data_IF_479935882305
#
_entry.id   IF_479935882305
#
_cell.length_a   1.000
_cell.length_b   1.000
_cell.length_c   1.000
_cell.angle_alpha   90.00
_cell.angle_beta   90.00
_cell.angle_gamma   90.00
#
_symmetry.space_group_name_H-M   'P 1'
#
loop_
_entity.id
_entity.type
_entity.pdbx_description
1 polymer ?
#
# COMPACT_ATOMS: atom_id res chain seq x y z
N UNK A 1 -12.13 -1.82 27.28
CA UNK A 1 -10.99 -2.52 26.21
C UNK A 1 -10.32 -2.43 27.68
N UNK A 2 -9.68 -3.34 27.76
CA UNK A 2 -8.59 -3.77 28.92
C UNK A 2 -7.37 -3.43 28.43
N UNK A 3 -6.87 -2.86 28.89
CA UNK A 3 -5.21 -1.80 29.18
C UNK A 3 -4.26 -2.50 27.88
N UNK A 4 -3.88 -4.17 28.16
CA UNK A 4 -3.52 -4.86 27.55
C UNK A 4 -3.36 -5.21 26.63
N UNK A 5 -5.02 -4.68 25.98
CA UNK A 5 -5.50 -5.54 24.38
C UNK A 5 -5.13 -3.81 24.00
N UNK A 6 -5.10 -3.00 24.51
CA UNK A 6 -4.80 -1.58 23.64
C UNK A 6 -3.38 -1.15 23.45
N UNK A 7 -2.98 -1.69 24.47
CA UNK A 7 -1.24 -1.60 23.68
C UNK A 7 -1.19 -2.51 22.75
N UNK A 8 -0.84 -3.22 22.74
CA UNK A 8 -0.90 -4.49 21.36
C UNK A 8 -1.41 -3.98 20.26
N UNK A 9 -2.67 -3.31 20.44
CA UNK A 9 -3.30 -2.17 18.85
C UNK A 9 -2.32 -1.41 19.03
N UNK A 10 -1.71 -0.36 19.79
CA UNK A 10 -0.87 1.04 19.38
C UNK A 10 0.26 -0.01 19.15
N UNK A 11 0.82 -0.94 19.73
CA UNK A 11 2.22 -1.43 19.41
C UNK A 11 1.86 -1.76 17.64
N UNK A 12 0.91 -2.35 17.40
CA UNK A 12 0.61 -2.79 16.08
C UNK A 12 0.61 -1.69 15.06
N UNK A 13 0.09 -0.53 15.19
CA UNK A 13 -0.27 0.54 14.83
C UNK A 13 1.47 1.07 14.31
N UNK A 14 2.34 1.17 15.47
CA UNK A 14 3.41 2.30 15.11
C UNK A 14 3.87 1.00 14.70
N UNK A 15 4.31 0.00 14.24
CA UNK A 15 4.89 -0.98 13.43
C UNK A 15 4.18 -0.88 12.37
N UNK A 16 3.26 -0.93 11.66
CA UNK A 16 2.59 -0.44 10.65
C UNK A 16 3.17 0.48 9.64
N UNK A 17 3.12 2.12 10.98
CA UNK A 17 3.30 2.88 10.34
C UNK A 17 4.91 3.31 10.05
N UNK A 18 6.04 2.33 10.93
CA UNK A 18 7.42 2.65 10.42
C UNK A 18 7.61 1.43 9.68
N UNK A 19 6.87 0.40 8.85
CA UNK A 19 6.85 -0.27 8.10
C UNK A 19 7.45 -1.65 8.27
N UNK A 20 7.42 -1.67 9.59
CA UNK A 20 8.06 -2.81 10.43
C UNK A 20 6.70 -4.34 10.25
N UNK A 21 6.94 -5.87 10.24
CA UNK A 21 6.57 -6.46 10.10
C UNK A 21 6.47 -7.27 11.41
N UNK A 22 5.66 -7.39 12.10
CA UNK A 22 5.65 -8.18 13.54
C UNK A 22 5.20 -9.17 13.35
N UNK A 23 5.45 -10.48 14.02
CA UNK A 23 5.14 -11.53 14.10
C UNK A 23 3.81 -11.93 14.35
N UNK A 24 3.02 -10.88 15.22
CA UNK A 24 1.58 -11.21 15.78
C UNK A 24 0.71 -10.78 14.94
N UNK A 25 1.19 -9.95 13.57
CA UNK A 25 0.12 -9.24 12.49
C UNK A 25 -0.13 -10.32 11.73
N UNK A 26 -1.70 -10.18 11.14
CA UNK A 26 -2.31 -10.96 10.42
C UNK A 26 -2.16 -10.45 8.93
N UNK A 27 -2.19 -11.08 7.86
CA UNK A 27 -2.28 -10.71 6.83
C UNK A 27 -2.09 -9.18 5.82
N UNK A 28 -3.51 -8.82 6.69
CA UNK A 28 -3.84 -7.26 6.34
C UNK A 28 -2.60 -6.42 6.85
N UNK A 29 -2.86 -6.48 8.07
CA UNK A 29 -1.77 -5.80 9.03
C UNK A 29 -0.68 -5.36 8.30
N UNK A 30 0.21 -6.99 8.01
CA UNK A 30 1.47 -7.32 6.96
C UNK A 30 1.42 -6.24 6.03
N UNK A 31 -0.10 -6.74 5.11
CA UNK A 31 0.13 -5.40 3.72
C UNK A 31 0.46 -4.38 3.94
N UNK A 32 -0.34 -3.85 4.91
CA UNK A 32 -0.38 -2.12 5.33
C UNK A 32 0.90 -1.57 5.64
N UNK A 33 1.91 -2.65 6.79
CA UNK A 33 3.10 -2.54 6.97
C UNK A 33 4.12 -2.40 5.78
N UNK A 34 4.43 -3.35 4.44
CA UNK A 34 4.43 -3.11 3.67
C UNK A 34 4.39 -1.84 2.45
N UNK A 35 3.22 -1.43 2.56
CA UNK A 35 2.60 -0.30 1.66
C UNK A 35 3.57 0.83 2.44
N UNK A 36 3.47 1.19 3.52
CA UNK A 36 3.80 2.09 4.23
C UNK A 36 5.42 2.40 4.09
N UNK A 37 6.39 1.65 3.53
CA UNK A 37 7.50 1.46 2.97
C UNK A 37 7.77 1.89 1.95
N UNK A 38 6.52 2.33 0.76
CA UNK A 38 6.76 3.26 -0.89
C UNK A 38 6.89 4.49 -0.28
N UNK A 39 8.54 4.76 -1.02
CA UNK A 39 8.43 6.28 -0.43
C UNK A 39 7.29 6.98 -1.44
N UNK A 40 7.40 8.60 -1.24
CA UNK A 40 7.09 9.64 -2.34
C UNK A 40 7.37 9.31 -3.60
N UNK A 41 6.43 9.45 -4.87
CA UNK A 41 7.03 9.44 -6.34
C UNK A 41 6.97 8.06 -6.81
N UNK A 42 7.03 6.81 -5.96
CA UNK A 42 7.56 5.49 -6.55
C UNK A 42 5.88 4.84 -6.05
N UNK A 43 6.05 4.03 -6.46
CA UNK A 43 4.72 2.70 -6.85
C UNK A 43 5.42 1.46 -6.69
N UNK A 44 4.43 0.75 -6.11
CA UNK A 44 4.88 -1.15 -6.42
C UNK A 44 3.38 -1.66 -6.59
N UNK A 45 3.13 -2.80 -7.24
CA UNK A 45 2.04 -3.15 -8.00
C UNK A 45 1.57 -4.67 -6.34
N UNK A 46 0.20 -4.87 -7.34
CA UNK A 46 -0.34 -5.60 -5.48
C UNK A 46 0.51 -7.04 -6.05
N UNK A 47 0.74 -7.39 -6.74
CA UNK A 47 1.83 -8.60 -6.98
C UNK A 47 3.34 -8.80 -6.45
N UNK A 48 4.01 -7.15 -6.21
CA UNK A 48 4.97 -6.96 -5.26
C UNK A 48 4.86 -7.13 -3.88
N UNK A 49 3.46 -6.93 -3.49
CA UNK A 49 3.26 -6.95 -2.03
C UNK A 49 2.72 -8.07 -1.61
N UNK A 50 2.33 -9.15 -2.63
CA UNK A 50 2.10 -10.23 -2.09
C UNK A 50 3.10 -11.52 -2.62
N UNK A 51 4.25 -11.07 -3.67
CA UNK A 51 5.32 -11.64 -3.26
C UNK A 51 6.10 -11.57 -2.30
N UNK A 52 6.45 -10.13 -1.99
CA UNK A 52 7.52 -9.60 -0.51
C UNK A 52 6.58 -10.40 0.58
N UNK A 53 4.97 -10.97 0.51
CA UNK A 53 4.88 -11.89 1.96
C UNK A 53 4.90 -12.89 1.32
N UNK A 54 5.52 -13.77 0.44
CA UNK A 54 5.46 -15.33 -0.04
C UNK A 54 4.14 -15.65 -0.23
N UNK A 55 3.03 -15.16 -0.49
CA UNK A 55 1.49 -15.43 -0.96
C UNK A 55 1.52 -14.88 -2.33
N UNK A 56 0.66 -16.18 -3.08
CA UNK A 56 0.19 -15.85 -4.53
C UNK A 56 -1.24 -14.57 -4.86
N UNK A 57 -1.30 -14.22 -3.41
CA UNK A 57 -2.99 -13.67 -3.39
C UNK A 57 -2.76 -12.27 -3.80
N UNK A 58 -2.56 -11.64 -4.81
CA UNK A 58 -2.78 -10.25 -5.15
C UNK A 58 -4.05 -9.72 -5.06
N UNK A 59 -5.20 -10.07 -4.76
CA UNK A 59 -6.07 -9.77 -4.59
C UNK A 59 -6.45 -9.65 -3.25
N UNK A 60 -6.36 -10.50 -2.08
CA UNK A 60 -6.16 -10.51 -0.96
C UNK A 60 -5.68 -9.00 -0.53
N UNK A 61 -4.46 -8.70 -1.39
CA UNK A 61 -3.50 -7.66 -0.98
C UNK A 61 -4.81 -6.39 -1.34
N UNK A 62 -5.57 -6.50 -2.63
CA UNK A 62 -6.67 -5.74 -2.87
C UNK A 62 -7.25 -5.18 -1.96
N UNK A 63 -7.94 -6.09 -1.47
CA UNK A 63 -8.76 -6.23 -0.24
C UNK A 63 -7.94 -5.73 1.00
N UNK A 64 -7.40 -5.67 1.32
CA UNK A 64 -6.26 -4.97 2.44
C UNK A 64 -5.97 -3.50 2.12
N UNK A 65 -5.90 -3.35 1.10
CA UNK A 65 -5.48 -1.60 0.78
C UNK A 65 -7.00 -0.96 0.63
N UNK A 66 -7.90 -1.85 0.43
CA UNK A 66 -9.83 -1.27 0.74
C UNK A 66 -9.79 -0.79 1.91
N UNK A 67 -9.58 -1.43 2.73
CA UNK A 67 -9.46 -1.60 4.20
C UNK A 67 -8.47 -0.60 4.62
N UNK A 68 -8.14 -0.07 4.33
CA UNK A 68 -6.69 0.57 5.01
C UNK A 68 -6.95 1.54 5.81
N UNK A 69 -7.32 2.17 6.99
CA UNK A 69 -7.67 3.20 7.76
C UNK A 69 -6.90 3.65 7.80
N UNK A 70 -5.91 3.92 7.77
CA UNK A 70 -4.87 4.98 7.88
C UNK A 70 -4.35 5.73 6.55
N UNK A 71 -4.63 5.50 5.20
CA UNK A 71 -4.66 6.66 4.35
C UNK A 71 -4.57 7.51 4.90
N UNK A 72 -3.90 9.18 4.22
CA UNK A 72 -3.12 8.75 3.25
C UNK A 72 -1.71 8.89 3.79
N UNK A 73 -1.50 8.60 4.98
CA UNK A 73 -0.24 8.06 6.22
C UNK A 73 0.17 6.82 5.56
N UNK A 74 -0.57 5.73 5.21
CA UNK A 74 -0.21 4.18 4.74
C UNK A 74 -0.70 4.21 3.50
N UNK A 75 0.34 4.58 2.63
CA UNK A 75 -0.17 5.01 1.02
C UNK A 75 -0.50 4.47 0.27
N UNK A 76 -1.83 3.68 0.50
CA UNK A 76 -2.37 2.80 -0.65
C UNK A 76 -2.56 3.33 -1.92
N UNK A 77 -2.28 4.71 -2.10
CA UNK A 77 -2.48 5.38 -3.38
C UNK A 77 -1.58 4.90 -4.28
N UNK A 78 -0.16 4.70 -3.64
CA UNK A 78 1.06 4.20 -4.35
C UNK A 78 0.45 2.94 -4.53
N UNK A 79 -0.05 1.53 -5.05
CA UNK A 79 -0.26 0.65 -5.26
C UNK A 79 -1.33 -0.07 -6.71
N UNK A 80 -0.31 -0.26 -7.78
CA UNK A 80 -1.44 -0.25 -8.76
C UNK A 80 -1.00 -1.43 -9.68
N UNK A 81 -1.79 -1.68 -10.74
CA UNK A 81 -1.67 -2.99 -11.36
C UNK A 81 -0.42 -3.13 -11.89
N UNK A 82 -0.20 -5.13 -12.56
CA UNK A 82 0.48 -5.24 -12.74
C UNK A 82 1.31 -4.55 -13.93
N UNK A 83 0.52 -3.53 -14.60
CA UNK A 83 1.15 -3.02 -15.91
C UNK A 83 0.91 -1.44 -15.49
N UNK A 84 0.58 -1.30 -14.60
CA UNK A 84 0.93 0.24 -13.85
C UNK A 84 -0.79 0.85 -14.04
N UNK A 85 -1.86 0.23 -14.44
CA UNK A 85 -2.57 0.63 -14.74
C UNK A 85 -3.33 1.32 -13.01
N UNK A 86 -4.05 2.10 -13.25
CA UNK A 86 -4.87 2.32 -11.72
C UNK A 86 -5.70 1.79 -11.98
N UNK A 87 -5.78 0.65 -9.92
CA UNK A 87 -7.54 -0.01 -10.06
C UNK A 87 -7.28 0.31 -8.79
N UNK A 88 -9.20 0.04 -8.51
CA UNK A 88 -9.09 0.21 -7.35
C UNK A 88 -8.65 1.48 -5.82
N UNK A 89 -9.17 2.30 -5.38
CA UNK A 89 -9.10 3.02 -4.43
C UNK A 89 -10.46 3.58 -3.54
N UNK A 90 -10.25 3.38 -2.35
CA UNK A 90 -11.44 3.96 -1.74
C UNK A 90 -11.61 5.64 -1.92
N UNK A 91 -11.17 6.91 -2.47
CA UNK A 91 -11.43 7.80 -2.84
C UNK A 91 -11.71 7.77 -4.20
N UNK A 92 -11.87 7.31 -5.25
CA UNK A 92 -11.99 7.00 -6.26
C UNK A 92 -10.79 7.00 -7.44
N UNK A 93 -10.91 6.58 -8.74
CA UNK A 93 -9.58 6.65 -9.91
C UNK A 93 -8.75 8.18 -10.13
N UNK A 94 -9.98 8.72 -9.88
CA UNK A 94 -9.45 10.48 -10.03
C UNK A 94 -9.09 10.76 -9.30
N UNK A 95 -9.14 10.53 -7.88
CA UNK A 95 -8.00 11.53 -6.40
C UNK A 95 -7.00 10.11 -6.32
N UNK A 96 -7.23 8.95 -6.39
CA UNK A 96 -5.45 8.08 -6.85
C UNK A 96 -4.58 9.14 -8.08
N UNK A 97 -5.10 9.57 -9.17
CA UNK A 97 -4.71 10.03 -10.20
C UNK A 97 -3.90 10.97 -9.74
N UNK A 98 -4.96 12.14 -9.15
CA UNK A 98 -4.15 13.19 -8.57
C UNK A 98 -3.62 13.17 -7.49
N UNK A 99 -3.53 12.42 -6.61
CA UNK A 99 -2.47 12.36 -5.81
C UNK A 99 -1.01 11.54 -6.22
N UNK A 100 -1.39 11.27 -6.84
CA UNK A 100 -0.11 10.68 -7.50
C UNK A 100 0.61 11.63 -8.70
N UNK A 101 0.09 12.10 -9.15
CA UNK A 101 0.47 13.59 -10.12
C UNK A 101 1.29 14.94 -9.22
N UNK A 102 0.85 14.79 -8.08
CA UNK A 102 0.80 15.49 -7.10
C UNK A 102 2.53 14.99 -6.41
N UNK A 103 2.85 13.47 -6.57
CA UNK A 103 3.78 13.29 -6.02
C UNK A 103 5.09 13.09 -7.00
N UNK A 104 4.85 13.46 -8.45
CA UNK A 104 5.52 13.64 -9.45
C UNK A 104 5.68 11.92 -9.54
N UNK A 105 4.83 11.02 -9.80
CA UNK A 105 5.27 9.76 -9.78
C UNK A 105 5.20 10.20 -12.11
N UNK A 106 6.00 9.37 -12.69
CA UNK A 106 5.92 9.18 -13.72
C UNK A 106 4.86 8.76 -14.68
N UNK A 107 4.05 8.77 -15.28
CA UNK A 107 2.93 8.31 -16.33
C UNK A 107 3.38 7.99 -17.70
N UNK A 108 3.07 7.00 -17.92
CA UNK A 108 2.74 6.63 -19.34
C UNK A 108 1.85 6.97 -20.45
N UNK A 109 0.75 7.18 -19.79
CA UNK A 109 -1.04 7.80 -20.16
C UNK A 109 -1.40 8.11 -19.09
N UNK A 110 -2.84 9.06 -19.18
CA UNK A 110 -3.67 8.80 -18.24
C UNK A 110 -3.98 7.77 -17.83
N UNK A 111 -3.95 7.95 -16.37
CA UNK A 111 -4.49 6.36 -15.51
C UNK A 111 -3.44 5.27 -15.41
N UNK A 112 -2.04 5.47 -15.69
CA UNK A 112 -1.31 4.36 -16.15
C UNK A 112 0.06 4.75 -15.99
N UNK A 113 0.79 4.34 -14.90
CA UNK A 113 1.86 4.98 -14.20
C UNK A 113 2.85 4.14 -15.01
N UNK A 114 4.05 4.82 -15.32
CA UNK A 114 5.24 4.49 -16.20
C UNK A 114 6.10 3.69 -15.17
N UNK A 115 5.92 2.03 -15.00
CA UNK A 115 6.50 1.30 -14.02
C UNK A 115 7.82 1.58 -14.53
N UNK A 116 8.07 1.34 -15.34
CA UNK A 116 9.90 1.16 -15.33
C UNK A 116 11.06 2.45 -15.10
N UNK A 117 9.72 3.63 -14.78
CA UNK A 117 10.94 4.75 -13.62
C UNK A 117 10.40 4.82 -12.30
N UNK A 118 9.24 4.41 -12.34
CA UNK A 118 8.59 4.55 -10.50
C UNK A 118 8.61 3.73 -10.17
N UNK A 119 8.99 2.70 -10.06
CA UNK A 119 8.70 0.93 -9.52
C UNK A 119 9.59 0.94 -8.09
N UNK A 120 9.02 0.80 -7.37
CA UNK A 120 10.18 0.60 -5.67
C UNK A 120 10.50 -0.69 -5.61
N UNK A 121 11.61 -0.62 -5.35
CA UNK A 121 11.90 -2.18 -5.13
C UNK A 121 11.81 -2.42 -3.58
N UNK A 122 11.10 -3.57 -3.46
CA UNK A 122 10.79 -3.55 -1.85
C UNK A 122 11.89 -4.40 -1.30
#
# INVERSE_FOLDING_TARGET
MPAKLQASNDKIKAAIFAGRILPSMNFVEKVWAICARIPEGKVVTYGDIAAKLDSKGYRAVGMAMNRNPYSPDVPCHRVVGSTGKLTGYAGGLDKKAKILKQEKVPMVSEGTVDLIKARHQL
#
